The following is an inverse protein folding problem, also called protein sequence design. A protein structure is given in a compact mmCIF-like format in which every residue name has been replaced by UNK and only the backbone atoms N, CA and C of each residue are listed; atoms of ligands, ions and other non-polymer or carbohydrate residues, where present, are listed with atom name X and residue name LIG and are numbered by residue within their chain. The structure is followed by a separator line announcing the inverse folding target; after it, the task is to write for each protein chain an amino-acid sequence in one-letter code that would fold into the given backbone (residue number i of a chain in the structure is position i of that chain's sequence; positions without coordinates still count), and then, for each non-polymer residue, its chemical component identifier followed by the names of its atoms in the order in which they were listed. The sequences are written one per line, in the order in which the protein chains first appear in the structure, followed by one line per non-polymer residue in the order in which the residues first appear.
data_IF_609174259139
#
_entry.id   IF_609174259139
#
_cell.length_a   1.000
_cell.length_b   1.000
_cell.length_c   1.000
_cell.angle_alpha   90.00
_cell.angle_beta   90.00
_cell.angle_gamma   90.00
#
_symmetry.space_group_name_H-M   'P 1'
#
loop_
_entity.id
_entity.type
_entity.pdbx_description
1 polymer ?
#
# COMPACT_ATOMS: atom_id res chain seq x y z
N UNK A 1 7.26 -13.85 -27.85
CA UNK A 1 7.04 -15.32 -26.85
C UNK A 1 5.79 -15.53 -27.36
N UNK A 2 5.99 -16.95 -28.15
CA UNK A 2 5.33 -17.72 -29.02
C UNK A 2 4.22 -18.12 -27.43
N UNK A 3 2.84 -18.11 -28.05
CA UNK A 3 1.65 -18.02 -27.38
C UNK A 3 1.85 -19.17 -26.43
N UNK A 4 1.57 -20.38 -27.17
CA UNK A 4 1.54 -21.71 -26.82
C UNK A 4 2.77 -21.42 -25.37
N UNK A 5 4.35 -21.01 -25.18
CA UNK A 5 4.47 -20.42 -24.31
C UNK A 5 4.27 -19.54 -23.33
N UNK A 6 3.48 -19.04 -23.70
CA UNK A 6 2.90 -17.99 -22.38
C UNK A 6 1.97 -18.25 -21.75
N UNK A 7 1.09 -19.78 -22.78
CA UNK A 7 0.05 -20.31 -21.93
C UNK A 7 0.68 -21.30 -20.65
N UNK A 8 1.76 -21.82 -21.04
CA UNK A 8 2.28 -23.35 -20.39
C UNK A 8 3.25 -22.58 -18.75
N UNK A 9 3.79 -21.29 -19.50
CA UNK A 9 4.51 -20.50 -18.11
C UNK A 9 3.37 -19.82 -17.09
N UNK A 10 2.26 -19.86 -17.66
CA UNK A 10 1.37 -18.63 -17.13
C UNK A 10 0.45 -20.09 -15.80
N UNK A 11 0.47 -21.17 -16.76
CA UNK A 11 -0.33 -22.20 -15.66
C UNK A 11 0.81 -22.53 -14.87
N UNK A 12 2.21 -23.04 -14.91
CA UNK A 12 3.10 -23.00 -14.07
C UNK A 12 2.64 -22.19 -12.65
N UNK A 13 3.01 -20.73 -13.16
CA UNK A 13 3.16 -19.54 -12.38
C UNK A 13 1.82 -20.10 -11.25
N UNK A 14 0.47 -20.24 -11.69
CA UNK A 14 -0.73 -20.13 -10.83
C UNK A 14 -0.87 -21.16 -10.04
N UNK A 15 0.38 -22.18 -10.49
CA UNK A 15 0.85 -23.62 -9.43
C UNK A 15 1.51 -23.35 -8.23
N UNK A 16 2.68 -22.45 -8.63
CA UNK A 16 3.82 -22.01 -7.87
C UNK A 16 2.85 -20.33 -6.67
N UNK A 17 2.26 -19.77 -7.47
CA UNK A 17 1.37 -18.98 -6.35
C UNK A 17 0.63 -19.54 -5.77
N UNK A 18 -0.12 -20.69 -6.00
CA UNK A 18 -0.68 -21.66 -4.50
C UNK A 18 0.06 -22.99 -3.83
N UNK A 19 1.36 -23.15 -4.23
CA UNK A 19 2.07 -23.58 -3.43
C UNK A 19 3.10 -22.71 -2.34
N UNK A 20 3.29 -21.38 -2.95
CA UNK A 20 3.70 -20.45 -1.94
C UNK A 20 3.11 -19.45 -0.95
N UNK A 21 1.84 -19.88 -1.17
CA UNK A 21 0.91 -19.61 -0.57
C UNK A 21 0.15 -18.35 -0.63
N UNK A 22 0.35 -17.33 -1.78
CA UNK A 22 -0.17 -16.36 -2.80
C UNK A 22 -1.91 -17.09 -2.90
N UNK A 23 -2.25 -17.05 -2.34
CA UNK A 23 -3.67 -17.47 -1.88
C UNK A 23 -4.95 -16.29 -1.31
N UNK A 24 -6.18 -16.42 -1.77
CA UNK A 24 -7.01 -15.84 -1.63
C UNK A 24 -8.63 -16.21 -1.64
N UNK A 25 -9.50 -15.95 -0.67
CA UNK A 25 -10.68 -16.72 -0.57
C UNK A 25 -12.21 -16.41 -1.67
N UNK A 26 -12.60 -16.95 -2.73
CA UNK A 26 -13.51 -16.39 -4.02
C UNK A 26 -14.17 -15.39 -2.86
N UNK A 27 -14.90 -14.55 -3.94
CA UNK A 27 -15.80 -13.58 -3.75
C UNK A 27 -16.94 -13.86 -3.33
N UNK A 28 -17.12 -15.23 -3.87
CA UNK A 28 -18.44 -15.91 -3.86
C UNK A 28 -18.62 -16.72 -2.34
N UNK A 29 -17.33 -16.74 -1.61
CA UNK A 29 -17.15 -17.16 -0.39
C UNK A 29 -16.38 -16.65 0.81
N UNK A 30 -16.70 -15.40 0.55
CA UNK A 30 -15.15 -14.59 1.80
C UNK A 30 -14.91 -15.37 3.26
N UNK A 31 -15.99 -15.89 3.51
CA UNK A 31 -15.82 -16.18 5.05
C UNK A 31 -15.63 -18.04 5.10
N UNK A 32 -15.53 -18.58 4.31
CA UNK A 32 -14.75 -20.02 4.36
C UNK A 32 -13.62 -19.94 3.69
N UNK A 33 -12.48 -21.50 3.90
CA UNK A 33 -11.36 -21.31 3.63
C UNK A 33 -11.37 -22.89 3.19
N UNK A 34 -12.37 -23.53 3.08
CA UNK A 34 -12.57 -24.58 2.17
C UNK A 34 -12.35 -24.37 0.43
N UNK A 35 -12.49 -23.78 -0.10
CA UNK A 35 -11.75 -23.34 -1.36
C UNK A 35 -10.81 -21.98 -1.09
N UNK A 36 -9.94 -22.00 -2.08
CA UNK A 36 -8.85 -21.17 -2.50
C UNK A 36 -8.39 -20.80 -3.90
N UNK A 37 -8.25 -19.81 -4.20
CA UNK A 37 -7.87 -19.59 -5.72
C UNK A 37 -6.55 -19.05 -5.50
N UNK A 38 -5.15 -18.67 -6.23
CA UNK A 38 -4.28 -18.11 -6.40
C UNK A 38 -4.74 -16.36 -6.24
N UNK A 39 -3.91 -15.54 -5.46
CA UNK A 39 -3.96 -14.50 -5.53
C UNK A 39 -3.57 -13.59 -7.00
N UNK A 40 -4.14 -12.32 -7.40
CA UNK A 40 -3.86 -12.12 -8.67
C UNK A 40 -2.53 -11.49 -8.87
N UNK A 41 -1.86 -11.90 -9.92
CA UNK A 41 0.16 -11.54 -9.74
C UNK A 41 0.26 -10.90 -11.71
N UNK A 42 0.94 -10.48 -11.70
CA UNK A 42 1.59 -10.15 -13.03
C UNK A 42 2.47 -11.58 -13.35
N UNK A 43 2.46 -12.35 -14.73
CA UNK A 43 3.73 -13.82 -15.24
C UNK A 43 4.82 -13.28 -15.12
N UNK A 44 5.39 -11.92 -15.08
CA UNK A 44 6.69 -11.18 -14.99
C UNK A 44 7.13 -10.20 -13.75
N UNK A 45 7.78 -9.69 -13.42
CA UNK A 45 7.86 -9.04 -12.36
C UNK A 45 8.34 -7.58 -13.64
N UNK A 46 7.71 -6.33 -12.44
CA UNK A 46 8.12 -4.92 -13.68
C UNK A 46 9.47 -4.53 -13.23
N UNK A 47 9.80 -4.14 -14.17
CA UNK A 47 10.90 -3.36 -14.01
C UNK A 47 11.15 -1.94 -13.87
N UNK A 48 11.72 -1.78 -12.27
CA UNK A 48 11.61 -0.42 -11.68
C UNK A 48 13.85 -0.06 -12.00
N UNK A 49 13.96 0.96 -12.16
CA UNK A 49 14.93 2.01 -11.90
C UNK A 49 15.67 1.54 -10.45
N UNK A 50 17.06 1.11 -10.07
CA UNK A 50 17.44 0.38 -8.66
C UNK A 50 17.68 2.05 -8.06
N UNK A 51 17.97 3.13 -8.81
CA UNK A 51 17.97 4.14 -8.12
C UNK A 51 16.88 5.08 -8.01
N UNK A 52 15.21 4.51 -8.27
CA UNK A 52 13.91 5.18 -7.83
C UNK A 52 13.71 4.04 -6.88
N UNK A 53 14.40 2.79 -6.61
CA UNK A 53 13.67 1.80 -5.94
C UNK A 53 14.03 2.03 -4.28
N UNK A 54 15.69 2.32 -4.42
CA UNK A 54 16.27 3.11 -3.50
C UNK A 54 15.98 4.36 -2.83
N UNK A 55 16.09 5.14 -3.44
CA UNK A 55 14.92 6.87 -2.59
C UNK A 55 13.34 6.38 -2.37
N UNK A 56 12.87 5.33 -3.05
CA UNK A 56 11.80 5.11 -2.17
C UNK A 56 11.68 4.22 -0.64
N UNK A 57 13.07 3.24 -0.59
CA UNK A 57 13.07 2.58 0.61
C UNK A 57 14.01 3.72 1.63
N UNK A 58 14.59 4.71 1.38
CA UNK A 58 15.40 5.85 1.96
C UNK A 58 14.35 6.84 2.77
N UNK A 59 13.66 7.24 1.65
CA UNK A 59 12.73 8.11 2.18
C UNK A 59 11.33 7.57 3.07
N UNK A 60 11.30 6.52 3.24
CA UNK A 60 9.96 5.40 4.74
C UNK A 60 10.11 6.57 5.50
N UNK A 61 11.33 6.22 6.20
CA UNK A 61 11.66 6.57 7.89
C UNK A 61 11.60 8.22 7.56
N UNK A 62 11.57 9.15 6.83
CA UNK A 62 11.29 10.22 6.83
C UNK A 62 9.52 10.40 6.88
N UNK A 63 9.11 9.98 6.12
CA UNK A 63 7.12 9.76 5.89
C UNK A 63 7.06 9.37 7.09
N UNK A 64 7.48 8.34 7.59
CA UNK A 64 7.16 7.77 9.16
C UNK A 64 7.19 8.50 10.09
N UNK A 65 8.14 9.35 10.27
CA UNK A 65 8.41 10.63 11.10
C UNK A 65 7.75 11.50 10.70
N UNK A 66 7.27 12.09 9.90
CA UNK A 66 6.39 13.03 9.67
C UNK A 66 5.14 12.79 9.76
N UNK A 67 4.60 11.26 9.85
CA UNK A 67 3.00 11.36 10.07
C UNK A 67 2.96 11.21 10.94
N UNK A 68 4.31 10.60 11.99
CA UNK A 68 3.75 10.36 13.39
C UNK A 68 3.92 11.70 13.81
N UNK A 69 4.21 12.72 13.39
CA UNK A 69 4.64 14.19 13.77
C UNK A 69 3.12 14.73 13.62
N UNK A 70 2.61 14.70 12.62
CA UNK A 70 1.68 14.75 12.05
C UNK A 70 -0.41 14.65 13.15
N UNK A 71 0.52 13.04 13.07
CA UNK A 71 -0.41 12.73 14.38
C UNK A 71 -0.49 13.20 15.85
N UNK A 72 0.29 14.09 16.44
CA UNK A 72 0.40 14.28 17.31
C UNK A 72 -0.12 15.80 17.10
N UNK A 73 0.38 16.48 15.99
CA UNK A 73 0.24 17.97 16.06
C UNK A 73 -1.47 18.67 15.87
N UNK A 74 -2.41 18.14 16.95
CA UNK A 74 -3.51 18.87 17.63
C UNK A 74 -3.89 20.23 16.23
N UNK A 75 -3.12 20.84 16.48
CA UNK A 75 -3.45 22.69 15.56
C UNK A 75 -3.48 22.61 14.29
N UNK A 76 -2.35 21.33 13.70
CA UNK A 76 -2.46 21.19 12.34
C UNK A 76 -3.54 20.07 12.09
N UNK A 77 -3.42 19.29 12.82
CA UNK A 77 -4.95 18.56 12.15
C UNK A 77 -6.18 19.12 12.50
N UNK A 78 -6.73 19.93 13.45
CA UNK A 78 -7.48 20.67 12.85
C UNK A 78 -7.92 22.00 12.25
N UNK A 79 -6.76 22.37 11.55
CA UNK A 79 -6.21 23.33 10.98
C UNK A 79 -6.99 22.91 9.27
N UNK A 80 -6.17 21.48 9.37
CA UNK A 80 -6.25 20.89 8.32
C UNK A 80 -7.77 20.33 7.60
N UNK A 81 -8.34 19.80 9.17
CA UNK A 81 -9.80 18.84 8.75
C UNK A 81 -11.20 20.11 9.06
N UNK A 82 -10.96 21.29 9.32
CA UNK A 82 -11.63 22.18 10.17
C UNK A 82 -13.33 22.18 9.12
N UNK A 83 -12.79 22.19 8.01
CA UNK A 83 -13.93 22.26 6.83
C UNK A 83 -15.02 20.98 6.48
N UNK A 84 -13.80 20.29 6.20
CA UNK A 84 -14.06 18.64 6.19
C UNK A 84 -14.76 18.45 6.92
N UNK A 85 -15.03 18.37 8.48
CA UNK A 85 -15.65 17.94 9.37
C UNK A 85 -17.03 18.20 9.65
N UNK A 86 -17.24 19.81 8.65
CA UNK A 86 -18.30 20.48 8.66
C UNK A 86 -19.49 19.60 7.71
N UNK A 87 -18.86 18.71 6.95
CA UNK A 87 -19.35 18.51 5.56
C UNK A 87 -19.01 17.13 5.44
N UNK A 88 -18.19 16.35 5.93
CA UNK A 88 -18.39 14.83 5.73
C UNK A 88 -18.38 14.68 7.10
N UNK A 89 -20.14 13.67 6.96
CA UNK A 89 -20.13 13.00 8.77
C UNK A 89 -19.30 11.63 8.67
N UNK A 90 -18.52 11.37 8.10
CA UNK A 90 -17.66 9.95 8.39
C UNK A 90 -16.39 10.59 8.70
N UNK A 91 -15.82 11.57 8.31
CA UNK A 91 -14.77 12.06 9.20
C UNK A 91 -14.76 13.04 10.40
N UNK A 92 -16.13 13.62 10.69
CA UNK A 92 -16.75 13.84 11.58
C UNK A 92 -16.66 13.08 12.91
N UNK A 93 -17.08 11.96 13.06
CA UNK A 93 -17.36 11.42 13.25
C UNK A 93 -15.91 10.88 13.66
N UNK A 94 -14.81 10.61 13.15
CA UNK A 94 -13.53 10.51 13.56
C UNK A 94 -12.86 11.29 14.16
N UNK A 95 -13.41 12.39 14.47
CA UNK A 95 -12.80 13.87 14.87
C UNK A 95 -13.38 13.72 15.94
N UNK A 96 -14.72 13.51 16.15
CA UNK A 96 -15.25 13.48 17.33
C UNK A 96 -15.20 12.26 18.71
N UNK A 97 -14.31 11.37 18.02
CA UNK A 97 -13.49 10.07 19.11
C UNK A 97 -12.54 10.73 19.44
N UNK A 98 -11.37 11.12 18.54
CA UNK A 98 -10.15 12.14 18.47
C UNK A 98 -10.43 13.03 20.03
N UNK A 99 -11.42 13.73 20.07
CA UNK A 99 -11.55 14.71 20.83
C UNK A 99 -11.54 14.32 21.95
N UNK A 100 -12.92 13.39 21.86
CA UNK A 100 -12.81 12.43 23.21
C UNK A 100 -12.11 11.80 24.19
N UNK A 101 -10.90 11.26 23.08
CA UNK A 101 -9.54 10.64 23.55
C UNK A 101 -8.91 11.67 24.33
N UNK A 102 -8.58 12.40 23.58
CA UNK A 102 -7.62 13.80 23.95
C UNK A 102 -8.08 14.35 25.10
N UNK A 103 -9.58 14.50 25.44
CA UNK A 103 -10.22 15.59 26.37
C UNK A 103 -10.01 14.32 27.88
N UNK A 104 -10.34 13.44 27.87
CA UNK A 104 -10.13 12.47 28.77
C UNK A 104 -9.15 12.01 29.01
N UNK A 105 -7.53 12.21 27.99
CA UNK A 105 -6.39 11.71 28.34
C UNK A 105 -5.90 10.54 27.59
N UNK A 106 -5.04 10.20 26.92
CA UNK A 106 -4.35 8.61 26.44
C UNK A 106 -4.42 8.00 27.26
N UNK A 107 -5.65 6.43 27.59
CA UNK A 107 -5.45 5.48 28.57
C UNK A 107 -3.78 4.63 28.09
N UNK A 108 -3.42 4.72 27.09
CA UNK A 108 -2.20 4.72 26.42
C UNK A 108 -0.64 5.06 25.70
N UNK A 109 0.07 5.32 26.21
CA UNK A 109 1.01 5.67 25.68
C UNK A 109 2.07 5.58 24.66
N UNK A 110 2.00 4.18 24.59
CA UNK A 110 2.79 3.68 23.19
C UNK A 110 2.00 3.81 21.99
N UNK A 111 2.30 4.24 20.72
CA UNK A 111 1.92 3.92 19.57
C UNK A 111 2.75 3.24 18.63
N UNK A 112 2.11 2.46 17.85
CA UNK A 112 2.77 1.74 16.65
C UNK A 112 1.85 1.97 15.43
N UNK A 113 2.76 2.54 14.30
CA UNK A 113 2.45 2.30 13.32
C UNK A 113 2.94 1.61 12.07
N UNK A 114 2.27 0.92 11.31
CA UNK A 114 2.22 0.48 10.24
C UNK A 114 2.40 0.81 9.04
N UNK A 115 2.58 1.60 8.09
CA UNK A 115 2.48 2.22 7.01
C UNK A 115 3.23 1.75 5.74
N UNK A 116 2.41 2.06 4.59
CA UNK A 116 2.52 1.82 3.04
C UNK A 116 2.72 2.79 2.61
N UNK A 117 3.68 3.75 1.98
CA UNK A 117 4.11 4.63 1.26
C UNK A 117 4.02 4.43 -0.29
N UNK A 118 2.88 4.55 -1.23
CA UNK A 118 2.73 4.10 -2.16
C UNK A 118 2.44 5.63 -3.74
N UNK A 119 3.83 5.06 -4.65
CA UNK A 119 4.76 5.45 -5.60
C UNK A 119 4.51 5.09 -6.91
N UNK A 120 4.20 6.08 -7.62
CA UNK A 120 4.52 5.40 -9.30
C UNK A 120 5.27 6.54 -9.90
N UNK A 121 6.14 6.28 -11.41
CA UNK A 121 7.32 6.87 -11.64
C UNK A 121 6.31 7.75 -13.50
N UNK A 122 6.51 8.67 -13.28
CA UNK A 122 6.57 9.97 -13.88
C UNK A 122 7.46 10.15 -14.45
N UNK A 123 6.60 10.21 -16.31
CA UNK A 123 7.85 10.37 -17.53
C UNK A 123 8.15 12.29 -17.39
N UNK A 124 7.08 13.42 -16.84
CA UNK A 124 7.57 14.88 -16.61
C UNK A 124 7.02 14.57 -17.98
N UNK A 125 5.90 14.39 -18.53
CA UNK A 125 5.07 15.07 -19.99
C UNK A 125 6.25 14.97 -21.10
N UNK A 126 7.13 13.88 -20.76
CA UNK A 126 7.90 13.54 -22.21
C UNK A 126 7.49 12.43 -22.57
N UNK A 127 7.98 12.18 -24.18
CA UNK A 127 7.95 10.54 -25.15
C UNK A 127 8.26 10.05 -25.13
N UNK A 128 9.63 10.46 -24.43
CA UNK A 128 10.69 9.70 -24.59
C UNK A 128 10.74 8.64 -23.26
N UNK A 129 10.24 7.44 -23.03
CA UNK A 129 10.02 6.69 -22.05
C UNK A 129 11.68 6.59 -21.70
N UNK A 130 12.79 6.93 -21.55
CA UNK A 130 13.91 6.34 -21.22
C UNK A 130 13.98 6.77 -19.48
N UNK A 131 14.25 5.06 -19.04
CA UNK A 131 13.74 4.45 -17.86
C UNK A 131 14.89 6.05 -16.80
N UNK A 132 15.84 6.16 -17.39
CA UNK A 132 16.87 7.32 -16.82
C UNK A 132 16.45 8.67 -16.51
N UNK A 133 15.30 9.16 -17.02
CA UNK A 133 14.78 10.20 -17.00
C UNK A 133 13.00 10.12 -16.47
N UNK A 134 12.96 8.97 -15.75
CA UNK A 134 12.02 8.83 -14.76
C UNK A 134 11.82 9.36 -13.36
N UNK A 135 10.80 9.85 -13.05
CA UNK A 135 10.97 10.71 -11.44
C UNK A 135 9.75 9.95 -10.28
N UNK A 136 10.46 9.64 -9.47
CA UNK A 136 9.35 8.87 -8.56
C UNK A 136 8.78 10.01 -7.89
N UNK A 137 7.30 9.92 -7.61
CA UNK A 137 6.18 10.39 -7.39
C UNK A 137 5.24 9.90 -6.46
N UNK A 138 5.26 10.42 -5.02
CA UNK A 138 4.62 9.90 -3.77
C UNK A 138 2.71 10.23 -4.68
N UNK A 139 2.06 9.07 -4.21
CA UNK A 139 0.71 9.29 -4.89
C UNK A 139 -0.16 9.04 -3.43
N UNK A 140 -0.05 7.61 -2.62
CA UNK A 140 -0.96 8.07 -1.04
C UNK A 140 -0.19 7.44 -0.39
N UNK A 141 -0.23 7.49 0.89
CA UNK A 141 0.29 7.13 2.37
C UNK A 141 -0.73 6.61 3.06
N UNK A 142 -0.99 5.02 3.39
CA UNK A 142 -1.75 4.64 3.84
C UNK A 142 -1.08 4.39 4.93
N UNK A 143 -2.04 5.09 5.97
CA UNK A 143 -2.09 4.99 7.60
C UNK A 143 -3.04 3.81 8.44
N UNK A 144 -3.72 3.36 8.36
CA UNK A 144 -4.70 2.29 8.06
C UNK A 144 -4.74 0.72 7.72
N UNK A 145 -4.89 -0.01 7.86
CA UNK A 145 -5.18 -1.31 7.08
C UNK A 145 -4.12 -1.67 6.13
N UNK A 146 -3.00 -1.22 5.84
CA UNK A 146 -1.95 -1.20 5.09
C UNK A 146 -1.69 -2.81 4.50
N UNK A 147 -2.50 -3.09 3.73
CA UNK A 147 -2.56 -4.83 3.07
C UNK A 147 -1.34 -5.44 2.50
N UNK A 148 -1.72 -6.45 2.17
CA UNK A 148 -0.49 -7.27 1.07
C UNK A 148 0.77 -7.67 1.88
N UNK A 149 1.43 -6.96 2.50
CA UNK A 149 2.94 -7.27 2.93
C UNK A 149 3.02 -8.64 3.12
N UNK A 150 2.29 -9.37 3.84
CA UNK A 150 2.62 -11.00 3.97
C UNK A 150 1.79 -11.62 2.62
N UNK A 151 1.69 -11.17 1.46
CA UNK A 151 1.52 -11.91 0.38
C UNK A 151 2.57 -11.34 -0.67
N UNK A 152 2.90 -10.33 -0.64
CA UNK A 152 3.65 -9.87 -1.59
C UNK A 152 4.90 -10.63 -1.18
N UNK A 153 5.27 -11.17 0.07
CA UNK A 153 5.99 -11.72 0.24
C UNK A 153 6.92 -12.91 -0.50
N UNK A 154 5.28 -13.86 -0.84
CA UNK A 154 5.52 -15.00 -2.03
C UNK A 154 5.75 -14.72 -3.29
N UNK A 155 5.64 -13.63 -3.79
CA UNK A 155 5.89 -12.86 -5.55
C UNK A 155 7.06 -13.36 -5.58
N UNK A 156 8.27 -13.17 -4.82
CA UNK A 156 9.79 -13.46 -5.35
C UNK A 156 9.64 -14.94 -5.83
N UNK A 157 8.92 -15.98 -4.56
CA UNK A 157 8.93 -17.43 -5.62
C UNK A 157 8.44 -17.80 -6.35
N UNK A 158 7.64 -16.75 -7.34
CA UNK A 158 6.57 -17.33 -8.44
C UNK A 158 7.06 -17.19 -9.38
N UNK A 159 8.54 -15.46 -9.40
CA UNK A 159 8.57 -14.76 -10.15
C UNK A 159 10.12 -15.62 -10.75
#
# INVERSE_FOLDING_TARGET
MDVMKIKEVAERAKEMALLSGLQMRPAESPSSSDLIHHGPFTLFPSKIPSKLLSQAKEAQKDFNLMMHRVAHDHDFLYQSLKNVIKVDEFTKHLWDIYEAVKKEGPAQTKCLGLFRNDYMMDTGGTTNTNIDNLKLKQIEFNTIASSFGGLVSQLRDVH
#
